data_IF_452840455184
#
_entry.id   IF_452840455184
#
_cell.length_a   1.000
_cell.length_b   1.000
_cell.length_c   1.000
_cell.angle_alpha   90.00
_cell.angle_beta   90.00
_cell.angle_gamma   90.00
#
_symmetry.space_group_name_H-M   'P 1'
#
loop_
_entity.id
_entity.type
_entity.pdbx_description
1 polymer ?
#
# COMPACT_ATOMS: atom_id res chain seq x y z
N UNK A 1 -19.62 22.73 -0.60
CA UNK A 1 -19.93 22.83 -0.43
C UNK A 1 -19.95 22.25 -1.20
N UNK A 2 -19.74 22.33 -1.11
CA UNK A 2 -19.47 21.42 -1.84
C UNK A 2 -19.57 21.22 -2.35
N UNK A 3 -19.41 20.91 -2.53
CA UNK A 3 -19.06 20.58 -3.22
C UNK A 3 -18.16 20.05 -3.11
N UNK A 4 -18.07 19.88 -3.39
CA UNK A 4 -17.68 18.93 -3.31
C UNK A 4 -17.17 17.90 -2.79
N UNK A 5 -17.86 17.47 -2.88
CA UNK A 5 -17.69 16.75 -2.81
C UNK A 5 -18.23 16.19 -3.45
N UNK A 6 -18.23 16.37 -3.50
CA UNK A 6 -18.39 15.59 -4.54
C UNK A 6 -18.34 14.76 -4.99
N UNK A 7 -18.03 14.86 -5.07
CA UNK A 7 -18.14 14.29 -5.47
C UNK A 7 -18.06 13.89 -5.26
N UNK A 8 -17.67 12.98 -4.59
CA UNK A 8 -17.32 12.61 -4.27
C UNK A 8 -17.53 11.71 -4.66
N UNK A 9 -17.99 10.85 -5.04
CA UNK A 9 -17.45 10.33 -5.87
C UNK A 9 -16.23 10.29 -6.73
N UNK A 10 -16.20 10.95 -6.94
CA UNK A 10 -15.92 11.30 -7.97
C UNK A 10 -14.63 11.68 -7.23
N UNK A 11 -14.77 11.70 -6.45
CA UNK A 11 -13.51 12.05 -6.28
C UNK A 11 -12.53 11.17 -5.76
N UNK A 12 -13.13 10.55 -5.60
CA UNK A 12 -12.72 9.35 -5.05
C UNK A 12 -12.32 8.62 -6.51
N UNK A 13 -12.50 8.87 -6.86
CA UNK A 13 -12.34 8.14 -7.57
C UNK A 13 -11.13 8.91 -8.02
N UNK A 14 -11.06 9.22 -7.40
CA UNK A 14 -10.19 9.96 -7.11
C UNK A 14 -9.38 8.95 -8.09
N UNK A 15 -7.90 9.42 -7.64
CA UNK A 15 -6.41 8.87 -8.62
C UNK A 15 -6.35 7.65 -8.07
N UNK A 16 -5.95 6.39 -9.12
CA UNK A 16 -5.44 5.36 -8.69
C UNK A 16 -4.34 5.06 -8.91
N UNK A 17 -3.70 5.03 -7.70
CA UNK A 17 -2.30 5.20 -8.09
C UNK A 17 -1.61 3.81 -7.93
N UNK A 18 -2.21 2.65 -8.24
CA UNK A 18 -1.78 1.69 -8.33
C UNK A 18 -2.36 0.55 -9.76
N UNK A 19 -1.45 0.23 -10.44
CA UNK A 19 -2.35 -0.69 -11.71
C UNK A 19 -1.59 -1.69 -11.61
N UNK A 20 -2.49 -2.87 -12.12
CA UNK A 20 -2.05 -4.38 -12.31
C UNK A 20 -1.82 -4.33 -13.65
N UNK A 21 -0.36 -5.01 -14.32
CA UNK A 21 -0.35 -5.23 -15.74
C UNK A 21 1.02 -6.06 -15.62
N UNK A 22 0.75 -7.35 -16.53
CA UNK A 22 1.92 -8.23 -17.10
C UNK A 22 2.29 -8.91 -15.53
N UNK A 23 0.87 -9.39 -14.65
CA UNK A 23 0.73 -9.69 -13.67
C UNK A 23 1.64 -9.38 -12.32
N UNK A 24 1.62 -8.21 -12.20
CA UNK A 24 2.12 -7.65 -11.05
C UNK A 24 1.33 -6.14 -11.13
N UNK A 25 1.96 -5.73 -9.90
CA UNK A 25 1.18 -4.79 -9.38
C UNK A 25 1.99 -3.34 -9.45
N UNK A 26 2.21 -2.06 -10.12
CA UNK A 26 2.96 -0.94 -10.48
C UNK A 26 2.23 0.06 -10.05
N UNK A 27 3.37 0.83 -9.28
CA UNK A 27 2.92 2.18 -9.27
C UNK A 27 2.20 2.34 -10.96
N UNK A 28 1.13 3.18 -10.60
CA UNK A 28 0.58 4.26 -12.20
C UNK A 28 1.70 4.63 -12.93
N UNK A 29 1.71 4.28 -14.16
CA UNK A 29 2.77 5.51 -15.02
C UNK A 29 3.77 5.33 -14.95
N UNK A 30 4.51 4.18 -13.83
CA UNK A 30 5.71 3.97 -14.10
C UNK A 30 6.04 2.79 -13.73
N UNK A 31 7.73 2.50 -13.76
CA UNK A 31 8.22 1.56 -13.71
C UNK A 31 8.67 0.94 -12.20
N UNK A 32 7.59 1.41 -11.80
CA UNK A 32 8.47 1.22 -10.24
C UNK A 32 7.19 0.03 -9.69
N UNK A 33 7.46 -1.22 -8.92
CA UNK A 33 6.54 -1.59 -8.23
C UNK A 33 6.28 -1.55 -7.35
N UNK A 34 5.15 -1.66 -6.91
CA UNK A 34 4.61 -1.75 -5.69
C UNK A 34 5.22 -2.58 -4.70
N UNK A 35 6.00 -3.78 -5.09
CA UNK A 35 6.57 -4.49 -4.34
C UNK A 35 7.73 -3.78 -3.68
N UNK A 36 8.15 -2.76 -4.35
CA UNK A 36 9.59 -2.01 -4.08
C UNK A 36 8.95 -1.13 -2.62
N UNK A 37 7.89 -0.68 -3.25
CA UNK A 37 7.73 0.14 -1.52
C UNK A 37 6.47 -0.25 -0.68
N UNK A 38 5.99 -1.85 -0.95
CA UNK A 38 5.47 -2.45 0.01
C UNK A 38 7.01 -2.90 1.22
N UNK A 39 7.73 -3.32 0.70
CA UNK A 39 8.65 -3.77 1.16
C UNK A 39 9.92 -2.57 2.07
N UNK A 40 10.10 -1.52 1.32
CA UNK A 40 10.55 -0.61 1.98
C UNK A 40 9.47 -0.18 3.53
N UNK A 41 8.29 -0.28 3.09
CA UNK A 41 7.49 0.22 4.23
C UNK A 41 7.22 -1.12 5.36
N UNK A 42 7.46 -2.05 4.77
CA UNK A 42 7.73 -3.22 6.22
C UNK A 42 9.29 -3.03 6.99
N UNK A 43 10.45 -2.40 5.91
CA UNK A 43 11.30 -2.63 6.94
C UNK A 43 10.87 -1.74 7.85
N UNK A 44 10.34 -0.73 7.94
CA UNK A 44 10.06 0.86 8.93
C UNK A 44 10.44 2.12 8.14
N UNK A 45 10.46 1.95 6.87
CA UNK A 45 11.06 3.53 6.06
C UNK A 45 9.84 3.90 6.29
N UNK A 46 9.95 5.39 6.33
CA UNK A 46 9.02 6.85 6.49
C UNK A 46 8.55 6.93 5.17
N UNK A 47 7.50 6.78 4.52
CA UNK A 47 7.33 7.62 3.49
C UNK A 47 8.04 8.46 2.80
N UNK A 48 8.74 9.18 3.39
CA UNK A 48 9.16 10.59 2.77
C UNK A 48 10.56 10.19 2.66
N UNK A 49 11.53 8.70 3.41
CA UNK A 49 12.48 8.41 2.86
C UNK A 49 12.19 7.27 1.92
N UNK A 50 10.95 6.40 1.59
CA UNK A 50 10.82 5.70 0.38
C UNK A 50 10.98 7.08 -0.63
N UNK A 51 10.20 8.05 -0.90
CA UNK A 51 10.16 9.16 -1.91
C UNK A 51 11.56 9.40 -1.84
N UNK A 52 12.39 9.40 -1.25
CA UNK A 52 13.43 9.94 -1.75
C UNK A 52 14.84 8.52 -2.37
N UNK A 53 14.19 7.67 -2.21
CA UNK A 53 14.54 6.09 -2.75
C UNK A 53 14.52 6.10 -4.14
N UNK A 54 13.31 6.35 -4.37
CA UNK A 54 12.33 6.25 -5.58
C UNK A 54 11.89 7.63 -6.37
N UNK A 55 12.91 8.71 -7.06
CA UNK A 55 13.06 10.14 -7.16
C UNK A 55 11.86 10.46 -8.14
N UNK A 56 11.64 9.18 -8.79
CA UNK A 56 10.68 9.56 -10.10
C UNK A 56 9.23 9.36 -9.29
N UNK A 57 9.05 9.06 -8.25
CA UNK A 57 7.77 8.96 -7.22
C UNK A 57 7.41 10.22 -6.84
N UNK A 58 6.48 10.99 -6.59
CA UNK A 58 6.22 11.94 -6.07
C UNK A 58 5.77 11.45 -4.77
N UNK A 59 5.57 12.28 -3.53
CA UNK A 59 5.68 11.52 -1.96
C UNK A 59 3.82 11.32 -2.06
N UNK A 60 2.68 12.15 -3.16
CA UNK A 60 1.75 11.46 -2.95
C UNK A 60 1.60 10.04 -3.57
N UNK A 61 2.58 9.48 -4.05
CA UNK A 61 2.29 8.52 -5.14
C UNK A 61 2.87 7.13 -3.84
N UNK A 62 3.51 8.01 -2.97
CA UNK A 62 4.00 6.77 -2.00
C UNK A 62 3.19 6.65 -1.57
N UNK A 63 2.41 7.37 -0.74
CA UNK A 63 1.49 7.04 -0.28
C UNK A 63 0.61 6.79 -0.57
N UNK A 64 0.04 6.74 -1.62
CA UNK A 64 -1.12 5.90 -2.41
C UNK A 64 -0.81 4.71 -2.41
N UNK A 65 0.29 4.46 -2.67
CA UNK A 65 0.35 2.78 -3.21
C UNK A 65 0.24 2.52 -1.16
N UNK A 66 0.80 2.70 -0.60
CA UNK A 66 1.04 2.45 0.80
C UNK A 66 -0.19 1.93 1.25
N UNK A 67 -1.32 2.97 0.97
CA UNK A 67 -2.86 3.35 1.48
C UNK A 67 -3.64 2.02 0.53
N UNK A 68 -2.91 1.80 -0.96
CA UNK A 68 -3.95 0.54 -1.64
C UNK A 68 -3.50 -0.56 -0.41
N UNK A 69 -1.96 -0.61 -0.80
CA UNK A 69 -1.47 -1.88 0.05
C UNK A 69 -2.37 -2.08 1.44
N UNK A 70 -2.82 -1.11 2.38
CA UNK A 70 -3.32 -1.41 3.60
C UNK A 70 -4.83 -1.60 3.02
N UNK A 71 -5.42 -1.55 1.94
CA UNK A 71 -6.99 -1.70 1.57
C UNK A 71 -7.16 -3.23 1.12
N UNK A 72 -5.77 -3.43 0.64
CA UNK A 72 -5.80 -4.54 -0.08
C UNK A 72 -4.87 -6.10 0.17
N UNK A 73 -4.51 -5.65 1.43
CA UNK A 73 -3.87 -6.56 2.12
C UNK A 73 -3.27 -7.66 1.56
N UNK A 74 -4.60 -8.74 1.95
CA UNK A 74 -4.74 -9.88 1.74
C UNK A 74 -4.54 -10.18 0.62
N UNK A 75 -4.66 -9.63 -0.49
CA UNK A 75 -4.79 -9.97 -2.25
C UNK A 75 -3.14 -9.50 -2.50
N UNK A 76 -2.60 -8.38 -2.09
CA UNK A 76 -1.08 -8.17 -2.35
C UNK A 76 -0.14 -9.03 -1.69
N UNK A 77 -0.37 -9.61 -0.17
CA UNK A 77 0.22 -10.55 0.79
C UNK A 77 0.43 -11.47 -0.24
N UNK A 78 -0.65 -12.20 -0.58
CA UNK A 78 -0.19 -13.39 -1.10
C UNK A 78 0.22 -13.75 -2.88
N UNK A 79 0.07 -12.65 -3.47
CA UNK A 79 0.73 -12.06 -4.58
C UNK A 79 2.31 -12.29 -4.47
N UNK A 80 2.73 -11.50 -2.88
CA UNK A 80 3.96 -11.40 -2.88
C UNK A 80 4.76 -12.57 -2.29
N UNK A 81 3.87 -13.36 -1.29
CA UNK A 81 4.35 -14.91 -0.66
C UNK A 81 4.29 -15.61 -1.88
N UNK A 82 4.18 -15.76 -2.82
CA UNK A 82 4.28 -16.85 -4.34
C UNK A 82 5.59 -16.36 -5.03
N UNK A 83 5.79 -14.87 -4.84
CA UNK A 83 7.18 -14.84 -5.94
C UNK A 83 8.21 -14.24 -4.95
N UNK A 84 8.44 -14.41 -3.80
CA UNK A 84 9.38 -14.10 -2.76
C UNK A 84 9.39 -14.54 -1.37
N UNK A 85 9.95 -15.82 -1.21
CA UNK A 85 10.00 -15.68 0.41
C UNK A 85 10.49 -14.65 1.54
N UNK A 86 11.70 -13.99 1.29
CA UNK A 86 11.68 -12.54 1.75
C UNK A 86 10.48 -11.89 2.22
N UNK A 87 9.88 -11.77 1.92
CA UNK A 87 8.38 -10.96 2.28
C UNK A 87 7.89 -11.52 3.48
N UNK A 88 7.63 -13.03 4.02
CA UNK A 88 7.14 -13.69 4.72
C UNK A 88 8.36 -13.14 6.04
N UNK A 89 9.26 -12.99 5.66
CA UNK A 89 10.83 -12.74 6.92
C UNK A 89 10.64 -10.91 7.35
N UNK A 90 10.38 -11.19 6.19
CA UNK A 90 10.20 -9.02 6.36
C UNK A 90 8.75 -9.00 7.46
N UNK A 91 7.84 -9.64 7.22
CA UNK A 91 6.29 -9.11 7.77
C UNK A 91 6.71 -9.84 9.09
N UNK A 92 7.22 -10.85 9.39
CA UNK A 92 7.53 -11.47 10.63
C UNK A 92 8.33 -10.14 11.51
N UNK A 93 9.43 -9.85 10.90
CA UNK A 93 10.34 -8.82 11.61
C UNK A 93 9.46 -7.61 11.82
N UNK A 94 8.42 -7.20 11.14
CA UNK A 94 7.58 -5.84 11.27
C UNK A 94 6.73 -5.79 11.99
N UNK A 95 6.23 -7.25 12.40
CA UNK A 95 5.43 -7.77 13.25
C UNK A 95 5.97 -7.53 14.79
N UNK A 96 7.45 -8.21 14.70
CA UNK A 96 7.84 -8.08 16.04
C UNK A 96 8.64 -6.75 16.17
N UNK A 97 8.75 -5.94 15.77
CA UNK A 97 9.42 -4.58 16.03
C UNK A 97 8.33 -3.73 16.51
N UNK A 98 7.23 -4.17 15.65
CA UNK A 98 5.93 -3.05 16.13
C UNK A 98 4.69 -3.53 16.60
N UNK A 99 4.78 -4.49 17.32
CA UNK A 99 3.45 -4.85 17.91
C UNK A 99 1.86 -4.11 17.07
N UNK A 100 2.24 -3.10 18.07
CA UNK A 100 1.10 -2.21 18.16
C UNK A 100 1.04 -1.85 16.93
N UNK A 101 1.50 -1.46 16.25
CA UNK A 101 1.40 -0.83 14.64
C UNK A 101 0.81 -1.89 13.91
N UNK A 102 1.54 -3.48 13.89
CA UNK A 102 0.79 -4.28 13.21
C UNK A 102 -0.49 -4.57 13.23
N UNK A 103 -0.71 -4.90 14.32
CA UNK A 103 -2.58 -5.29 15.59
C UNK A 103 -3.32 -4.04 14.48
N UNK A 104 -2.71 -2.73 14.41
CA UNK A 104 -3.65 -1.55 14.10
C UNK A 104 -3.99 -1.83 12.34
N UNK A 105 -2.76 -2.15 11.78
CA UNK A 105 -3.33 -2.22 10.56
C UNK A 105 -3.82 -3.37 10.09
N UNK A 106 -3.96 -4.57 10.70
CA UNK A 106 -4.77 -5.56 10.64
C UNK A 106 -6.12 -5.13 10.95
N UNK A 107 -6.57 -4.59 12.05
CA UNK A 107 -7.74 -3.80 12.75
C UNK A 107 -8.23 -3.37 11.38
N UNK A 108 -7.36 -2.67 10.67
CA UNK A 108 -7.60 -1.27 9.38
C UNK A 108 -8.09 -2.48 8.30
N UNK A 109 -7.39 -3.32 7.96
CA UNK A 109 -7.41 -4.69 6.87
C UNK A 109 -9.02 -5.14 7.10
N UNK A 110 -9.22 -5.51 8.32
CA UNK A 110 -10.42 -5.99 8.43
C UNK A 110 -12.06 -4.86 8.69
N UNK A 111 -11.52 -3.90 8.78
CA UNK A 111 -12.39 -2.99 8.62
C UNK A 111 -12.89 -2.47 7.36
N UNK A 112 -11.83 -3.11 6.20
CA UNK A 112 -12.07 -2.55 4.95
C UNK A 112 -12.80 -3.43 4.24
N UNK A 113 -12.45 -5.01 4.99
CA UNK A 113 -13.27 -5.99 4.02
C UNK A 113 -14.58 -6.05 5.10
N UNK A 114 -15.31 -5.59 6.04
CA UNK A 114 -16.69 -5.92 6.86
C UNK A 114 -17.41 -5.02 5.94
N UNK A 115 -18.26 -5.47 6.01
CA UNK A 115 -19.72 -4.51 5.37
C UNK A 115 -19.81 -3.91 6.74
N UNK A 116 -20.21 -2.42 6.46
CA UNK A 116 -21.08 -1.61 7.63
C UNK A 116 -22.38 -1.67 7.91
N UNK A 117 -22.98 -2.22 8.71
CA UNK A 117 -24.49 -1.70 9.04
C UNK A 117 -25.14 -0.38 7.73
#
# INVERSE_FOLDING_TARGET
>A
MSGYYISLGEFHMAREYVEQRDGGYWIAGTRVSLDSIVYAFLRGAAPESIAQSFPVLRLEEVYGAITYYLGHQEDVDSYLRQNDREFEALRARAQQANPGLYKKLEETRQQLQTPHP
#
